data_IF_903040968067
#
_entry.id   IF_903040968067
#
_cell.length_a   1.000
_cell.length_b   1.000
_cell.length_c   1.000
_cell.angle_alpha   90.00
_cell.angle_beta   90.00
_cell.angle_gamma   90.00
#
_symmetry.space_group_name_H-M   'P 1'
#
loop_
_entity.id
_entity.type
_entity.pdbx_description
1 polymer ?
#
# COMPACT_ATOMS: atom_id res chain seq x y z
N UNK A 1 10.21 -13.26 -2.66
CA UNK A 1 10.60 -13.83 -1.68
C UNK A 1 10.57 -15.16 -1.50
N UNK A 2 11.01 -15.89 -0.50
CA UNK A 2 10.96 -17.29 -0.23
C UNK A 2 9.94 -17.24 1.09
N UNK A 3 9.22 -18.18 1.23
CA UNK A 3 8.36 -18.47 2.26
C UNK A 3 9.24 -19.62 2.96
N UNK A 4 9.23 -19.05 5.16
CA UNK A 4 10.40 -19.54 5.73
C UNK A 4 8.83 -20.10 6.45
N UNK A 5 8.55 -21.42 6.56
CA UNK A 5 7.83 -22.80 7.46
C UNK A 5 8.78 -22.42 8.59
N UNK A 6 8.40 -21.60 9.84
CA UNK A 6 8.46 -22.10 11.04
C UNK A 6 8.01 -23.55 11.20
N UNK A 7 8.82 -24.62 11.28
CA UNK A 7 8.72 -25.84 12.27
C UNK A 7 8.59 -25.92 13.53
N UNK A 8 7.18 -26.33 14.45
CA UNK A 8 7.60 -26.40 15.83
C UNK A 8 8.45 -27.66 15.93
N UNK A 9 8.92 -27.64 17.26
CA UNK A 9 9.16 -28.61 17.98
C UNK A 9 8.69 -30.65 17.73
N UNK A 10 7.11 -30.54 17.49
CA UNK A 10 6.17 -31.34 17.97
C UNK A 10 5.79 -31.66 16.08
N UNK A 11 6.47 -31.40 15.22
CA UNK A 11 6.84 -31.81 13.56
C UNK A 11 5.34 -31.25 13.15
N UNK A 12 4.82 -30.68 13.59
CA UNK A 12 3.31 -30.04 13.12
C UNK A 12 3.57 -29.09 12.15
N UNK A 13 3.25 -29.08 11.09
CA UNK A 13 3.51 -28.12 9.72
C UNK A 13 2.19 -26.77 10.21
N UNK A 14 2.49 -25.58 10.29
CA UNK A 14 2.15 -24.37 10.48
C UNK A 14 1.83 -24.62 9.15
N UNK A 15 0.45 -25.11 9.09
CA UNK A 15 0.01 -24.53 7.52
C UNK A 15 -1.35 -23.71 7.28
N UNK A 16 -0.87 -22.34 7.64
CA UNK A 16 -1.79 -21.13 7.34
C UNK A 16 -0.37 -20.11 6.77
N UNK A 17 -1.05 -19.21 5.81
CA UNK A 17 0.14 -17.88 5.54
C UNK A 17 -0.34 -16.84 7.00
N UNK A 18 -0.79 -16.88 7.45
CA UNK A 18 -0.77 -16.27 8.44
C UNK A 18 0.34 -15.96 9.59
N UNK A 19 0.99 -17.51 9.41
CA UNK A 19 1.67 -17.14 10.04
C UNK A 19 3.55 -17.31 9.94
N UNK A 20 3.36 -16.66 8.59
CA UNK A 20 4.85 -16.86 7.92
C UNK A 20 5.59 -15.65 7.95
N UNK A 21 6.86 -16.05 7.99
CA UNK A 21 7.86 -14.95 7.93
C UNK A 21 8.59 -15.01 6.50
N UNK A 22 8.56 -13.54 5.74
CA UNK A 22 8.91 -13.79 4.50
C UNK A 22 10.43 -13.28 4.72
N UNK A 23 11.66 -13.50 4.05
CA UNK A 23 12.80 -13.18 4.10
C UNK A 23 13.51 -12.60 3.34
N UNK A 24 14.13 -11.44 2.76
CA UNK A 24 14.45 -10.19 1.71
C UNK A 24 15.62 -11.05 1.56
N UNK A 25 16.61 -10.94 2.80
CA UNK A 25 18.15 -11.12 3.06
C UNK A 25 18.20 -12.16 4.73
N UNK A 26 19.40 -12.65 4.32
CA UNK A 26 19.72 -14.03 5.04
C UNK A 26 19.76 -13.23 6.51
N UNK A 27 19.21 -13.57 7.68
CA UNK A 27 19.01 -13.02 9.22
C UNK A 27 19.40 -14.58 9.76
N UNK A 28 20.53 -14.02 10.87
CA UNK A 28 20.75 -14.55 11.95
C UNK A 28 20.01 -14.36 12.82
N UNK A 29 18.96 -14.90 13.72
CA UNK A 29 18.33 -14.61 14.83
C UNK A 29 19.02 -14.86 16.21
N UNK A 30 20.35 -15.85 16.01
CA UNK A 30 20.56 -16.18 17.28
C UNK A 30 22.04 -15.38 17.70
N UNK A 31 21.65 -14.15 16.92
CA UNK A 31 22.89 -12.97 17.19
C UNK A 31 22.32 -12.02 17.55
N UNK A 32 21.25 -11.60 17.46
CA UNK A 32 20.42 -10.55 17.71
C UNK A 32 19.99 -10.52 19.57
N UNK A 33 20.26 -9.95 19.92
CA UNK A 33 20.71 -9.43 21.32
C UNK A 33 19.44 -8.74 21.81
N UNK A 34 18.96 -7.85 20.92
CA UNK A 34 17.56 -7.09 21.95
C UNK A 34 16.31 -6.67 20.53
N UNK A 35 15.33 -6.88 20.85
CA UNK A 35 14.04 -6.60 19.61
C UNK A 35 13.60 -5.57 20.34
N UNK A 36 13.35 -4.56 19.46
CA UNK A 36 12.68 -3.07 19.83
C UNK A 36 11.44 -3.60 19.12
N UNK A 37 9.93 -2.65 19.28
CA UNK A 37 8.90 -2.90 18.65
C UNK A 37 8.50 -1.67 18.60
N UNK A 38 7.68 -1.21 17.51
CA UNK A 38 7.03 -0.19 17.38
C UNK A 38 5.41 -0.58 18.07
N UNK A 39 4.49 0.26 18.90
CA UNK A 39 3.30 0.44 19.35
C UNK A 39 2.26 0.17 18.66
N UNK A 40 1.94 1.38 17.69
CA UNK A 40 0.83 1.63 16.87
C UNK A 40 0.87 0.69 15.61
N UNK A 41 0.23 0.16 15.48
CA UNK A 41 0.10 -1.04 14.02
C UNK A 41 1.05 -2.16 14.56
N UNK A 42 2.14 -2.11 14.97
CA UNK A 42 3.10 -3.10 15.11
C UNK A 42 2.54 -4.30 16.31
N UNK A 43 2.27 -3.77 17.77
CA UNK A 43 1.83 -4.12 18.90
C UNK A 43 0.61 -3.65 18.75
N UNK A 44 -0.27 -3.00 18.64
CA UNK A 44 -1.33 -2.23 18.93
C UNK A 44 -2.37 -2.42 17.05
N UNK A 45 -2.99 -3.09 16.99
CA UNK A 45 -3.93 -3.21 15.79
C UNK A 45 -5.04 -1.82 15.50
N UNK A 46 -5.43 -0.94 15.27
CA UNK A 46 -6.30 0.03 15.17
C UNK A 46 -7.69 -0.98 13.97
N UNK A 47 -8.56 -1.08 15.49
CA UNK A 47 -9.72 -2.09 14.63
C UNK A 47 -10.74 -1.07 13.92
N UNK A 48 -11.50 -2.17 13.12
CA UNK A 48 -12.47 -1.20 12.27
C UNK A 48 -13.16 -0.30 12.88
N UNK A 49 -13.66 -0.70 13.95
CA UNK A 49 -14.88 0.40 14.93
C UNK A 49 -13.86 1.79 14.92
N UNK A 50 -13.07 1.82 15.58
CA UNK A 50 -11.63 3.06 15.54
C UNK A 50 -12.11 3.96 14.33
N UNK A 51 -12.17 3.22 12.67
CA UNK A 51 -12.14 3.99 11.56
C UNK A 51 -13.49 4.45 11.18
N UNK A 52 -14.42 3.51 11.68
CA UNK A 52 -15.78 3.54 11.45
C UNK A 52 -16.11 4.99 12.19
N UNK A 53 -15.28 5.28 13.32
CA UNK A 53 -15.45 6.42 14.14
C UNK A 53 -15.32 7.72 13.77
N UNK A 54 -14.17 7.51 13.30
CA UNK A 54 -13.16 8.52 12.47
C UNK A 54 -14.16 9.20 11.49
N UNK A 55 -14.35 7.99 10.84
CA UNK A 55 -15.08 8.37 9.19
C UNK A 55 -16.74 9.46 9.73
N UNK A 56 -17.27 9.04 10.99
CA UNK A 56 -18.53 9.48 11.24
C UNK A 56 -18.42 10.76 12.22
N UNK A 57 -16.96 10.50 13.00
CA UNK A 57 -16.82 12.12 13.53
C UNK A 57 -16.25 13.14 12.21
N UNK A 58 -15.52 13.04 11.41
CA UNK A 58 -15.30 13.57 9.88
C UNK A 58 -16.59 14.36 9.46
N UNK A 59 -17.40 13.26 9.45
CA UNK A 59 -18.66 13.50 8.51
C UNK A 59 -19.81 14.23 9.14
N UNK A 60 -20.12 14.56 10.68
CA UNK A 60 -20.58 15.38 11.24
C UNK A 60 -19.90 16.73 11.48
N UNK A 61 -18.66 16.58 11.31
CA UNK A 61 -17.95 18.27 11.61
C UNK A 61 -17.89 18.97 10.30
N UNK A 62 -17.92 18.04 8.91
CA UNK A 62 -18.56 18.80 7.76
C UNK A 62 -19.45 19.08 7.40
N UNK A 63 -20.73 18.70 7.84
CA UNK A 63 -22.06 18.62 8.02
C UNK A 63 -22.69 20.66 8.29
N UNK A 64 -22.12 20.01 10.68
CA UNK A 64 -22.24 21.28 11.41
C UNK A 64 -21.51 22.11 11.19
N UNK A 65 -20.03 21.99 10.77
CA UNK A 65 -19.08 23.50 11.06
C UNK A 65 -18.77 23.23 9.34
N UNK A 66 -18.58 22.66 8.70
CA UNK A 66 -18.33 23.50 7.38
C UNK A 66 -19.68 23.02 6.09
N UNK A 67 -20.70 23.36 6.89
CA UNK A 67 -21.93 23.44 5.88
C UNK A 67 -22.71 22.66 5.05
N UNK A 68 -21.88 21.70 4.92
CA UNK A 68 -21.95 20.55 3.87
C UNK A 68 -23.48 19.95 4.22
N UNK A 69 -24.72 19.72 3.44
CA UNK A 69 -25.85 19.26 3.55
C UNK A 69 -26.28 18.70 4.70
N UNK A 70 -27.09 18.41 5.39
CA UNK A 70 -27.58 17.83 6.43
C UNK A 70 -28.19 16.37 5.72
N UNK A 71 -28.03 16.46 4.57
CA UNK A 71 -28.86 15.19 4.01
C UNK A 71 -27.94 13.60 3.86
N UNK A 72 -26.68 14.37 3.90
CA UNK A 72 -25.74 13.85 4.03
C UNK A 72 -25.44 12.62 5.45
N UNK A 73 -26.25 13.26 6.13
CA UNK A 73 -26.25 12.58 7.98
C UNK A 73 -27.79 11.64 7.55
N UNK A 74 -28.39 12.20 7.12
CA UNK A 74 -29.85 11.67 7.42
C UNK A 74 -29.46 10.16 6.22
N UNK A 75 -29.05 10.51 5.05
CA UNK A 75 -29.04 9.37 4.14
C UNK A 75 -27.88 8.32 4.39
N UNK A 76 -27.15 8.39 5.76
CA UNK A 76 -26.99 7.53 6.83
C UNK A 76 -24.90 6.86 5.15
N UNK A 77 -24.43 7.88 5.14
CA UNK A 77 -23.19 6.85 4.25
C UNK A 77 -22.33 6.33 4.80
N UNK A 78 -22.61 5.04 4.25
CA UNK A 78 -22.01 3.87 5.48
C UNK A 78 -20.22 3.81 4.84
N UNK A 79 -19.46 3.76 5.67
CA UNK A 79 -18.20 3.21 5.96
C UNK A 79 -18.17 2.32 5.29
N UNK A 80 -17.12 2.35 3.86
CA UNK A 80 -16.56 1.02 3.61
C UNK A 80 -15.07 0.63 3.43
N UNK A 81 -14.74 -0.56 4.40
CA UNK A 81 -13.52 -0.27 4.94
C UNK A 81 -12.30 -0.76 3.16
N UNK A 82 -13.48 -1.88 2.61
CA UNK A 82 -12.96 -2.74 1.52
C UNK A 82 -12.32 -1.73 0.10
N UNK A 83 -13.39 -0.33 0.38
CA UNK A 83 -12.89 0.54 -0.84
C UNK A 83 -11.66 1.24 -0.95
N UNK A 84 -11.31 1.87 0.29
CA UNK A 84 -9.58 1.94 0.25
C UNK A 84 -8.92 1.20 0.55
N UNK A 85 -7.82 0.95 -0.75
CA UNK A 85 -6.71 -0.67 0.37
C UNK A 85 -6.06 0.38 1.41
N UNK A 86 -6.51 0.12 2.09
CA UNK A 86 -5.99 0.43 3.50
C UNK A 86 -6.52 -1.04 4.37
N UNK A 87 -6.23 -2.20 4.19
CA UNK A 87 -5.23 -3.10 5.12
C UNK A 87 -4.03 -2.52 5.25
N UNK A 88 -3.58 -1.86 6.56
CA UNK A 88 -2.51 -1.40 7.19
C UNK A 88 -1.84 -0.90 6.59
N UNK A 89 -1.64 0.17 4.70
CA UNK A 89 -1.03 0.46 3.84
C UNK A 89 -0.76 1.60 3.91
N UNK A 90 -1.33 2.55 4.38
CA UNK A 90 -0.62 4.18 4.63
C UNK A 90 -0.03 4.32 5.51
N UNK A 91 0.49 3.54 6.32
CA UNK A 91 0.67 3.69 7.86
C UNK A 91 2.24 3.24 7.46
N UNK A 92 2.47 2.23 6.53
CA UNK A 92 4.01 1.82 5.89
C UNK A 92 4.15 2.99 5.65
N UNK A 93 4.12 3.98 5.10
CA UNK A 93 4.20 5.59 4.20
C UNK A 93 3.80 6.68 5.17
N UNK A 94 3.66 6.58 6.43
CA UNK A 94 3.03 8.12 6.88
C UNK A 94 4.25 8.39 7.81
N UNK A 95 4.65 9.57 8.13
CA UNK A 95 5.59 10.07 8.64
C UNK A 95 7.39 9.77 8.46
N UNK A 96 7.54 10.83 7.53
CA UNK A 96 8.71 11.53 8.52
C UNK A 96 9.00 12.27 6.66
N UNK A 97 8.96 13.81 6.99
CA UNK A 97 9.90 14.77 6.38
C UNK A 97 11.23 14.16 6.45
N UNK A 98 11.63 13.71 5.48
CA UNK A 98 12.99 13.85 4.68
C UNK A 98 13.29 15.15 5.23
N UNK A 99 14.23 15.86 5.93
CA UNK A 99 14.35 17.80 5.57
C UNK A 99 15.11 17.79 4.59
N UNK A 100 16.06 16.58 3.73
CA UNK A 100 16.60 17.40 2.70
C UNK A 100 16.04 16.16 1.99
N UNK A 101 15.38 16.97 0.64
CA UNK A 101 15.29 16.53 -0.57
C UNK A 101 13.78 15.78 -0.90
N UNK A 102 12.79 16.37 -1.38
CA UNK A 102 11.77 16.23 -2.22
C UNK A 102 11.19 14.80 -2.97
N UNK A 103 11.55 14.10 -1.61
CA UNK A 103 10.91 12.21 -2.21
C UNK A 103 9.68 11.83 -1.02
N UNK A 104 8.53 12.97 -0.79
CA UNK A 104 7.24 12.82 -0.62
C UNK A 104 6.83 11.39 -1.47
N UNK A 105 6.83 10.10 -1.05
CA UNK A 105 6.17 8.84 -1.42
C UNK A 105 4.68 8.89 -1.12
N UNK A 106 3.50 9.07 -1.92
CA UNK A 106 2.26 9.25 -2.47
C UNK A 106 1.82 7.96 -2.95
N UNK A 107 1.40 7.19 -2.09
CA UNK A 107 0.64 6.26 -2.78
C UNK A 107 -1.12 6.36 -3.24
N UNK A 108 -1.70 7.02 -2.88
CA UNK A 108 -3.11 7.66 -2.45
C UNK A 108 -2.90 9.46 -2.45
N UNK A 109 -3.11 10.09 -3.27
CA UNK A 109 -3.70 11.28 -3.95
C UNK A 109 -4.54 11.86 -4.13
N UNK A 110 -5.13 13.12 -3.50
CA UNK A 110 -6.42 13.32 -3.98
C UNK A 110 -5.95 14.51 -4.98
N UNK A 111 -6.30 14.45 -5.95
CA UNK A 111 -6.18 15.85 -6.99
C UNK A 111 -7.51 16.31 -6.77
N UNK A 112 -6.58 17.57 -6.56
CA UNK A 112 -7.88 18.79 -6.44
C UNK A 112 -8.61 19.17 -7.29
N UNK A 113 -7.65 19.63 -8.13
CA UNK A 113 -8.42 20.08 -9.32
C UNK A 113 -9.84 18.99 -10.03
N UNK A 114 -9.36 17.98 -10.39
CA UNK A 114 -10.47 17.20 -10.66
C UNK A 114 -11.53 16.19 -9.50
N UNK A 115 -11.07 16.58 -8.96
CA UNK A 115 -11.90 15.58 -7.25
C UNK A 115 -11.41 14.16 -7.48
N UNK A 116 -10.39 13.73 -7.95
CA UNK A 116 -10.35 12.14 -8.61
C UNK A 116 -9.19 12.27 -6.90
N UNK A 117 -9.78 10.59 -6.54
CA UNK A 117 -8.46 9.50 -5.77
C UNK A 117 -7.68 8.93 -6.45
N UNK A 118 -6.05 9.17 -6.63
CA UNK A 118 -5.04 8.59 -7.86
C UNK A 118 -4.75 7.82 -6.94
N UNK A 119 -4.23 6.27 -7.66
CA UNK A 119 -3.44 6.37 -6.74
C UNK A 119 -2.20 6.15 -8.17
N UNK A 120 -1.17 6.11 -7.32
CA UNK A 120 0.32 6.69 -7.87
C UNK A 120 1.05 5.66 -8.17
N UNK A 121 1.85 5.42 -9.24
CA UNK A 121 3.40 4.69 -9.23
C UNK A 121 4.71 5.21 -8.26
N UNK A 122 5.22 4.44 -8.11
CA UNK A 122 6.82 5.22 -7.59
C UNK A 122 7.62 6.47 -8.46
N UNK A 123 6.99 6.59 -9.96
CA UNK A 123 7.32 7.17 -10.64
C UNK A 123 6.95 8.69 -10.82
N UNK A 124 5.63 8.68 -9.73
CA UNK A 124 4.44 9.61 -9.63
C UNK A 124 3.22 9.52 -10.58
N UNK A 125 3.30 8.44 -11.51
CA UNK A 125 2.48 8.07 -12.35
C UNK A 125 0.79 7.53 -11.92
N UNK A 126 0.21 8.59 -12.46
CA UNK A 126 -1.47 8.12 -11.91
C UNK A 126 -1.39 6.45 -12.62
N UNK A 127 -1.27 5.93 -12.06
CA UNK A 127 -1.93 4.27 -12.65
C UNK A 127 -3.43 3.92 -12.50
N UNK A 128 -3.97 4.73 -12.00
CA UNK A 128 -5.43 4.66 -11.63
C UNK A 128 -6.02 5.84 -10.71
N UNK A 129 -7.28 6.37 -11.08
CA UNK A 129 -8.21 7.09 -10.36
C UNK A 129 -9.46 6.81 -10.59
N UNK A 130 -10.18 7.43 -9.41
CA UNK A 130 -11.51 7.07 -8.85
C UNK A 130 -12.19 8.33 -8.71
N UNK A 131 -13.38 8.79 -9.24
CA UNK A 131 -14.33 9.73 -8.97
C UNK A 131 -15.71 9.33 -8.28
N UNK A 132 -15.85 9.88 -6.53
CA UNK A 132 -16.26 9.14 -6.12
C UNK A 132 -16.05 7.79 -5.84
N UNK A 133 -17.17 7.02 -6.28
CA UNK A 133 -17.23 5.33 -6.45
C UNK A 133 -16.82 4.56 -7.55
N UNK A 134 -16.86 5.72 -8.26
CA UNK A 134 -16.35 5.37 -9.97
C UNK A 134 -14.93 5.46 -10.38
N UNK A 135 -14.87 3.89 -10.60
CA UNK A 135 -13.59 4.09 -11.60
C UNK A 135 -13.26 4.81 -12.87
N UNK A 136 -12.09 5.83 -12.82
CA UNK A 136 -11.85 6.41 -14.49
C UNK A 136 -11.03 5.88 -15.49
N UNK A 137 -12.17 5.81 -16.46
CA UNK A 137 -11.38 5.40 -17.71
C UNK A 137 -10.11 5.45 -18.36
N UNK A 138 -9.34 4.60 -18.27
CA UNK A 138 -7.80 4.97 -18.79
C UNK A 138 -7.57 5.94 -19.76
N UNK A 139 -8.58 5.67 -20.99
CA UNK A 139 -8.41 7.47 -21.79
C UNK A 139 -8.98 8.48 -21.35
N UNK A 140 -9.24 8.51 -20.28
CA UNK A 140 -9.46 9.81 -19.10
C UNK A 140 -8.17 10.84 -18.45
N UNK A 141 -7.63 9.66 -18.29
CA UNK A 141 -6.90 9.61 -17.53
C UNK A 141 -5.62 9.95 -18.40
N UNK A 142 -5.12 9.42 -19.74
CA UNK A 142 -4.42 9.53 -20.73
C UNK A 142 -4.23 10.86 -20.91
N UNK A 143 -5.94 11.66 -21.49
CA UNK A 143 -6.08 12.98 -21.41
C UNK A 143 -5.60 14.13 -20.64
N UNK A 144 -6.18 13.56 -19.22
CA UNK A 144 -5.98 14.84 -17.95
C UNK A 144 -4.42 15.06 -17.89
N UNK A 145 -3.64 13.89 -17.65
CA UNK A 145 -2.01 13.83 -17.41
C UNK A 145 -1.30 13.53 -18.98
N UNK A 146 -1.86 15.03 -19.46
CA UNK A 146 -0.92 14.74 -20.67
C UNK A 146 -0.10 13.48 -21.83
N UNK A 147 -1.13 12.57 -22.09
CA UNK A 147 -0.34 10.90 -22.52
C UNK A 147 0.37 10.44 -21.69
N UNK A 148 1.68 11.08 -20.48
CA UNK A 148 2.40 10.24 -19.99
C UNK A 148 2.16 10.04 -18.49
N UNK A 149 0.73 10.33 -18.26
CA UNK A 149 -0.07 9.83 -16.81
C UNK A 149 0.85 10.22 -15.38
N UNK A 150 1.40 11.65 -15.67
CA UNK A 150 2.65 12.19 -14.47
C UNK A 150 2.49 13.66 -14.68
N UNK A 151 2.50 14.05 -13.41
CA UNK A 151 2.95 15.89 -13.72
C UNK A 151 4.11 16.31 -13.07
N UNK A 152 4.18 17.38 -13.80
CA UNK A 152 6.06 18.02 -13.37
C UNK A 152 5.78 18.40 -11.92
N UNK A 153 7.34 18.14 -10.90
CA UNK A 153 7.31 17.90 -9.42
C UNK A 153 6.29 19.44 -9.29
N UNK A 154 6.77 20.66 -9.86
CA UNK A 154 5.63 21.78 -9.00
C UNK A 154 4.51 21.57 -9.12
N UNK A 155 3.73 21.06 -10.46
CA UNK A 155 2.36 21.11 -10.46
C UNK A 155 1.99 20.39 -9.72
N UNK A 156 2.51 18.50 -9.77
CA UNK A 156 2.44 17.61 -8.48
C UNK A 156 2.02 18.28 -6.81
N UNK A 157 3.08 19.18 -6.38
CA UNK A 157 3.42 19.88 -4.97
C UNK A 157 1.96 20.55 -5.11
N UNK A 158 1.63 21.17 -6.08
CA UNK A 158 0.52 21.71 -5.92
C UNK A 158 -1.26 21.56 -5.86
N UNK A 159 -1.19 20.28 -7.33
CA UNK A 159 -2.23 19.83 -7.55
C UNK A 159 -2.68 18.70 -6.76
N UNK A 160 -1.72 17.62 -6.48
CA UNK A 160 -2.45 16.33 -5.41
C UNK A 160 -1.54 16.73 -3.91
N UNK A 161 -3.04 16.62 -2.94
CA UNK A 161 -2.96 16.11 -1.98
C UNK A 161 -2.51 14.56 -1.29
N UNK A 162 -1.39 14.38 -0.62
CA UNK A 162 -1.56 13.22 -0.43
C UNK A 162 -2.31 12.93 0.84
N UNK A 163 -3.02 11.31 0.75
CA UNK A 163 -3.25 10.32 1.88
C UNK A 163 -2.29 9.88 2.42
N UNK A 164 -1.45 10.35 3.62
CA UNK A 164 -0.27 9.75 4.35
C UNK A 164 -0.09 10.21 5.85
N UNK A 165 -2.04 9.77 6.48
CA UNK A 165 -1.60 9.91 7.50
C UNK A 165 -2.77 8.48 8.24
N UNK A 166 -2.85 8.13 9.78
CA UNK A 166 -3.42 7.04 10.18
C UNK A 166 -5.39 7.29 9.66
N UNK A 167 -5.30 8.61 9.43
CA UNK A 167 -6.63 9.38 9.00
C UNK A 167 -7.07 8.85 7.56
N UNK A 168 -6.21 8.44 6.87
CA UNK A 168 -6.14 8.42 5.14
C UNK A 168 -7.34 7.49 4.95
N UNK A 169 -7.63 6.27 5.17
CA UNK A 169 -8.79 5.62 5.04
C UNK A 169 -10.08 6.17 5.19
N UNK A 170 -10.29 7.00 6.10
CA UNK A 170 -11.59 7.41 6.32
C UNK A 170 -11.82 8.49 5.78
N UNK A 171 -10.82 9.16 5.79
CA UNK A 171 -10.91 10.53 4.64
C UNK A 171 -10.92 9.89 3.24
N UNK A 172 -10.06 8.99 2.91
CA UNK A 172 -10.40 8.44 1.19
C UNK A 172 -11.76 8.03 0.94
N UNK A 173 -12.51 7.31 2.04
CA UNK A 173 -13.78 7.18 1.48
C UNK A 173 -14.89 8.17 1.94
N UNK A 174 -15.17 9.26 2.92
CA UNK A 174 -15.36 10.37 3.04
C UNK A 174 -15.29 10.85 1.70
N UNK A 175 -13.82 11.09 1.35
CA UNK A 175 -14.07 11.60 0.17
C UNK A 175 -14.91 11.53 -1.10
N UNK A 176 -14.88 10.02 -1.32
CA UNK A 176 -15.57 9.45 -2.16
C UNK A 176 -16.73 9.46 -1.95
N UNK A 177 -17.72 9.49 -0.90
CA UNK A 177 -18.60 9.45 -0.62
C UNK A 177 -19.49 11.02 -0.68
N UNK A 178 -18.84 11.45 -0.26
CA UNK A 178 -18.88 13.06 -0.57
C UNK A 178 -19.15 13.21 -2.15
N UNK A 179 -17.89 13.36 -3.14
CA UNK A 179 -17.80 13.67 -4.66
C UNK A 179 -19.70 12.40 -5.40
N UNK A 180 -19.47 10.95 -4.59
CA UNK A 180 -20.40 10.42 -5.33
C UNK A 180 -22.19 11.24 -4.57
N UNK A 181 -22.36 11.48 -3.41
CA UNK A 181 -23.25 12.30 -3.11
C UNK A 181 -23.54 13.33 -3.87
N UNK A 182 -22.69 14.36 -4.22
CA UNK A 182 -22.73 15.55 -5.54
C UNK A 182 -23.13 15.39 -6.87
N UNK A 183 -22.29 14.14 -7.07
CA UNK A 183 -22.22 13.31 -8.20
C UNK A 183 -23.51 13.31 -8.73
N UNK A 184 -24.07 12.07 -8.12
CA UNK A 184 -25.77 12.25 -7.87
C UNK A 184 -26.74 12.78 -7.90
N UNK A 185 -26.70 13.74 -7.61
CA UNK A 185 -27.27 15.37 -7.52
C UNK A 185 -27.18 16.63 -8.19
N UNK A 186 -26.37 15.80 -9.82
CA UNK A 186 -26.29 17.06 -10.37
C UNK A 186 -25.65 18.52 -10.02
N UNK A 187 -25.40 18.69 -8.54
CA UNK A 187 -24.85 19.65 -8.49
C UNK A 187 -23.58 19.75 -8.85
N UNK A 188 -22.61 21.02 -9.03
CA UNK A 188 -21.43 21.15 -8.89
C UNK A 188 -20.54 20.97 -7.45
N UNK A 189 -20.32 20.26 -7.27
CA UNK A 189 -19.62 19.91 -6.39
C UNK A 189 -18.59 21.46 -5.44
N UNK A 190 -18.54 21.05 -4.43
CA UNK A 190 -17.69 22.56 -3.60
C UNK A 190 -16.70 22.66 -4.27
N UNK A 191 -16.11 23.91 -4.70
CA UNK A 191 -14.55 24.21 -5.75
C UNK A 191 -13.74 24.28 -4.59
N UNK A 192 -13.85 23.74 -3.23
CA UNK A 192 -13.00 23.78 -2.26
C UNK A 192 -13.16 22.54 -1.19
N UNK A 193 -13.15 21.17 -2.19
CA UNK A 193 -12.25 20.34 -1.49
C UNK A 193 -12.15 20.33 -0.06
N UNK A 194 -12.07 20.62 0.94
CA UNK A 194 -11.17 20.32 2.13
C UNK A 194 -10.00 21.24 2.32
N UNK A 195 -10.18 22.16 3.17
CA UNK A 195 -9.35 23.18 3.55
C UNK A 195 -9.14 22.62 5.42
N UNK A 196 -8.26 21.11 4.94
CA UNK A 196 -7.72 21.08 5.95
C UNK A 196 -6.59 21.38 6.48
N UNK A 197 -6.31 22.55 6.75
CA UNK A 197 -5.08 23.13 7.86
C UNK A 197 -4.52 21.89 8.64
N UNK A 198 -2.76 22.16 8.37
CA UNK A 198 -2.30 21.41 8.88
C UNK A 198 -2.20 21.42 10.63
N UNK A 199 -2.87 20.09 10.82
CA UNK A 199 -2.62 19.79 12.36
C UNK A 199 -0.82 19.62 12.31
N UNK A 200 0.14 20.10 13.14
CA UNK A 200 1.17 20.35 13.14
C UNK A 200 1.33 19.64 14.45
N UNK A 201 1.52 18.25 14.37
CA UNK A 201 2.42 17.16 15.17
C UNK A 201 3.54 17.60 15.97
N UNK A 202 3.63 17.44 16.83
CA UNK A 202 4.56 17.61 17.36
C UNK A 202 6.16 16.36 17.18
N UNK A 203 7.00 17.44 17.06
CA UNK A 203 8.18 16.48 16.64
C UNK A 203 8.20 15.30 17.61
N UNK A 204 8.31 14.18 16.95
CA UNK A 204 8.39 12.75 17.93
C UNK A 204 10.49 13.13 17.76
N UNK A 205 11.34 13.77 18.98
CA UNK A 205 12.32 13.62 18.69
C UNK A 205 12.78 12.22 19.63
N UNK A 206 13.29 11.57 19.11
CA UNK A 206 13.76 10.33 19.61
C UNK A 206 14.75 10.85 20.11
N UNK A 207 14.95 10.77 21.54
CA UNK A 207 15.29 11.13 22.67
C UNK A 207 16.92 10.56 22.92
N UNK A 208 18.07 11.13 23.05
CA UNK A 208 19.49 11.20 23.09
C UNK A 208 19.33 9.87 24.07
N UNK A 209 19.13 8.17 23.67
CA UNK A 209 19.80 7.21 24.35
C UNK A 209 20.42 6.33 23.21
N UNK A 210 20.87 6.76 22.33
CA UNK A 210 21.66 5.94 21.39
C UNK A 210 23.21 5.53 21.36
N UNK A 211 23.78 5.73 23.00
CA UNK A 211 24.94 5.91 23.38
C UNK A 211 25.41 4.06 23.66
N UNK A 212 24.65 3.84 24.05
CA UNK A 212 24.88 2.27 24.67
C UNK A 212 24.59 1.52 23.67
N UNK A 213 24.16 1.10 22.73
CA UNK A 213 23.56 0.68 21.79
C UNK A 213 24.55 -0.06 20.54
N UNK A 214 25.36 0.75 20.51
CA UNK A 214 26.15 0.79 19.08
C UNK A 214 26.86 -0.53 19.45
N UNK A 215 26.92 -1.84 19.99
CA UNK A 215 27.45 -2.91 20.46
C UNK A 215 26.61 -4.30 20.50
N UNK A 216 25.40 -3.58 20.05
CA UNK A 216 24.16 -4.87 20.46
C UNK A 216 23.78 -5.10 18.88
N UNK A 217 23.34 -6.36 18.68
CA UNK A 217 22.78 -6.80 17.40
C UNK A 217 21.46 -6.45 17.80
N UNK A 218 20.67 -5.36 17.03
CA UNK A 218 19.29 -4.77 17.34
C UNK A 218 18.33 -6.06 16.49
N UNK A 219 16.99 -5.92 16.37
CA UNK A 219 15.94 -6.41 15.83
C UNK A 219 15.38 -5.28 16.03
N UNK A 220 14.30 -4.49 15.01
CA UNK A 220 13.63 -3.53 14.84
C UNK A 220 12.56 -3.94 14.02
N UNK A 221 11.30 -4.42 14.83
CA UNK A 221 9.83 -4.87 14.00
C UNK A 221 9.04 -3.35 14.54
N UNK A 222 8.30 -3.39 13.45
CA UNK A 222 7.71 -2.23 12.96
C UNK A 222 6.49 -2.43 11.93
N UNK A 223 5.88 -1.37 11.73
CA UNK A 223 4.97 -1.25 10.17
C UNK A 223 5.37 0.11 9.66
N UNK A 224 5.74 1.16 9.79
CA UNK A 224 5.75 2.60 9.15
C UNK A 224 7.26 2.22 8.70
N UNK A 225 7.53 1.62 7.38
CA UNK A 225 8.68 1.98 6.53
C UNK A 225 9.82 2.60 6.71
N UNK A 226 8.85 3.94 6.69
CA UNK A 226 9.93 5.23 6.57
C UNK A 226 10.18 5.87 7.82
N UNK A 227 8.93 6.22 8.47
CA UNK A 227 9.26 6.06 9.95
C UNK A 227 10.18 5.52 11.12
N UNK A 228 9.87 4.68 10.69
CA UNK A 228 10.96 3.19 11.30
C UNK A 228 12.17 2.36 11.08
N UNK A 229 11.51 1.70 9.59
CA UNK A 229 12.87 1.13 9.43
C UNK A 229 13.81 1.58 8.38
N UNK A 230 13.64 2.54 7.97
CA UNK A 230 14.68 3.18 6.76
C UNK A 230 15.96 3.73 7.83
N UNK A 231 15.78 4.08 8.75
CA UNK A 231 16.73 4.77 9.55
C UNK A 231 17.03 4.23 10.63
N UNK A 232 16.22 3.11 11.23
CA UNK A 232 16.80 2.32 11.71
C UNK A 232 18.03 1.38 11.27
N UNK A 233 17.82 1.11 9.75
CA UNK A 233 18.74 0.48 8.84
C UNK A 233 20.24 1.28 8.70
N UNK A 234 19.44 2.16 8.45
CA UNK A 234 20.81 3.40 7.47
C UNK A 234 21.68 4.46 8.84
N UNK A 235 21.02 4.75 9.69
CA UNK A 235 21.74 5.43 10.52
C UNK A 235 22.33 4.64 11.86
N UNK A 236 21.69 3.40 12.17
CA UNK A 236 22.02 2.48 13.11
C UNK A 236 22.66 1.10 12.51
N UNK A 237 22.20 0.42 11.33
CA UNK A 237 23.18 -0.64 11.23
C UNK A 237 22.07 -1.84 11.61
N UNK A 238 20.56 -1.19 11.76
CA UNK A 238 19.96 -2.78 12.66
C UNK A 238 19.00 -3.43 12.10
N UNK A 239 19.28 -4.44 12.35
CA UNK A 239 18.25 -5.61 11.63
C UNK A 239 16.75 -5.25 11.73
N UNK A 240 15.91 -5.17 10.41
CA UNK A 240 14.43 -4.87 10.49
C UNK A 240 13.29 -5.25 9.99
N UNK A 241 12.65 -5.69 10.73
CA UNK A 241 11.37 -6.24 10.29
C UNK A 241 10.00 -5.59 10.13
N UNK A 242 9.19 -5.63 8.72
CA UNK A 242 8.26 -5.17 8.52
C UNK A 242 7.15 -6.02 9.03
N UNK A 243 6.00 -5.37 9.36
CA UNK A 243 4.88 -5.77 10.09
C UNK A 243 3.49 -5.30 9.10
N UNK A 244 3.58 -6.69 7.37
CA UNK A 244 3.25 -5.93 6.59
C UNK A 244 1.79 -7.97 6.18
N UNK A 245 1.00 -7.96 6.96
CA UNK A 245 -0.07 -9.24 6.63
C UNK A 245 -0.47 -8.96 5.37
N UNK A 246 -1.17 -7.93 4.55
CA UNK A 246 -0.95 -7.90 2.77
C UNK A 246 0.14 -9.05 2.23
N UNK A 247 0.82 -9.12 2.56
CA UNK A 247 2.46 -10.23 1.99
C UNK A 247 1.36 -11.66 1.63
N UNK A 248 0.95 -11.68 2.99
CA UNK A 248 0.12 -13.27 3.19
C UNK A 248 -0.79 -13.21 1.90
N UNK A 249 -2.10 -12.68 2.63
CA UNK A 249 -3.26 -12.36 1.65
C UNK A 249 -3.07 -12.16 0.23
N UNK A 250 -2.04 -11.39 -0.37
CA UNK A 250 -1.88 -11.39 -1.81
C UNK A 250 -1.15 -12.37 -2.40
N UNK A 251 -0.53 -12.90 -1.49
CA UNK A 251 -0.02 -14.68 -1.85
C UNK A 251 -0.97 -15.78 -1.79
N UNK A 252 -2.06 -15.55 -1.23
CA UNK A 252 -2.92 -16.02 -1.13
C UNK A 252 -3.57 -16.16 -2.09
N UNK A 253 -4.18 -15.40 -2.85
CA UNK A 253 -4.59 -14.74 -3.73
C UNK A 253 -4.07 -15.11 -5.49
N UNK A 254 -3.27 -14.48 -5.21
CA UNK A 254 -1.65 -15.31 -6.22
C UNK A 254 -1.78 -16.97 -6.59
N UNK A 255 -1.52 -17.70 -5.34
CA UNK A 255 -1.65 -18.71 -5.57
C UNK A 255 -2.79 -19.72 -6.16
N UNK A 256 -3.97 -19.14 -6.13
CA UNK A 256 -5.10 -19.62 -7.02
C UNK A 256 -4.77 -19.75 -8.31
N UNK A 257 -5.63 -20.49 -9.03
CA UNK A 257 -5.82 -21.28 -10.40
C UNK A 257 -5.95 -20.26 -10.89
N UNK A 258 -7.07 -19.62 -11.00
CA UNK A 258 -7.53 -18.85 -11.57
C UNK A 258 -7.19 -17.78 -11.54
N UNK A 259 -5.76 -17.01 -10.46
CA UNK A 259 -5.06 -15.64 -10.63
C UNK A 259 -4.12 -16.23 -11.50
N UNK A 260 -3.89 -17.65 -11.71
CA UNK A 260 -2.30 -17.92 -12.23
C UNK A 260 -2.95 -18.35 -13.80
N UNK A 261 -3.85 -18.34 -14.14
CA UNK A 261 -4.81 -18.68 -15.65
C UNK A 261 -4.87 -16.84 -16.62
N UNK A 262 -5.68 -15.82 -15.23
CA UNK A 262 -5.06 -14.35 -15.99
C UNK A 262 -3.48 -13.74 -15.61
N UNK A 263 -2.95 -14.01 -14.96
CA UNK A 263 -1.64 -13.51 -15.30
C UNK A 263 -0.57 -14.40 -16.23
N UNK A 264 -0.77 -15.51 -16.63
CA UNK A 264 -0.58 -16.31 -17.87
C UNK A 264 -1.41 -15.69 -19.27
N UNK A 265 -2.57 -15.25 -18.83
CA UNK A 265 -2.95 -14.82 -20.56
C UNK A 265 -2.44 -13.40 -20.10
N UNK A 266 -2.23 -12.72 -19.32
CA UNK A 266 -1.75 -11.50 -19.70
C UNK A 266 -0.01 -11.60 -20.30
N UNK A 267 0.40 -12.31 -19.75
CA UNK A 267 1.96 -12.83 -20.48
C UNK A 267 1.75 -13.05 -21.96
N UNK A 268 1.12 -14.27 -22.59
CA UNK A 268 0.49 -14.52 -23.51
C UNK A 268 0.63 -13.48 -24.43
N UNK A 269 -0.61 -12.68 -23.71
CA UNK A 269 -1.05 -11.43 -24.71
C UNK A 269 -0.15 -10.41 -25.18
N UNK A 270 0.94 -10.45 -24.13
CA UNK A 270 2.27 -9.22 -23.78
C UNK A 270 3.14 -9.50 -25.16
N UNK A 271 3.22 -11.14 -25.22
CA UNK A 271 4.30 -11.86 -26.08
C UNK A 271 4.03 -11.21 -27.15
N UNK A 272 2.79 -12.18 -27.67
CA UNK A 272 2.09 -11.76 -28.74
C UNK A 272 1.87 -9.88 -29.34
N UNK A 273 1.75 -9.33 -28.94
CA UNK A 273 2.09 -7.58 -28.76
C UNK A 273 3.37 -7.87 -29.28
N UNK A 274 4.31 -8.07 -28.63
CA UNK A 274 5.93 -7.88 -28.66
C UNK A 274 6.05 -8.44 -30.34
N UNK A 275 5.84 -9.14 -30.25
CA UNK A 275 5.89 -10.24 -31.59
C UNK A 275 5.50 -9.71 -32.93
N UNK A 276 4.28 -9.51 -32.96
CA UNK A 276 3.74 -8.25 -33.69
C UNK A 276 4.39 -6.87 -33.94
N UNK A 277 4.68 -6.43 -32.60
CA UNK A 277 5.58 -5.12 -32.88
C UNK A 277 6.90 -5.36 -33.21
N UNK A 278 7.56 -6.38 -33.33
CA UNK A 278 8.79 -6.72 -33.48
C UNK A 278 8.92 -7.08 -35.40
N UNK A 279 7.73 -7.45 -35.96
CA UNK A 279 7.58 -8.05 -37.49
C UNK A 279 7.23 -6.60 -38.18
N UNK A 280 6.46 -6.15 -37.05
CA UNK A 280 6.40 -4.31 -37.87
C UNK A 280 7.37 -3.66 -38.38
N UNK A 281 8.37 -3.77 -37.42
CA UNK A 281 9.65 -3.00 -37.39
C UNK A 281 9.20 -1.45 -36.95
N UNK A 282 10.10 -0.44 -37.43
CA UNK A 282 10.21 0.90 -37.76
C UNK A 282 9.72 1.53 -38.81
N UNK A 283 8.62 0.80 -39.65
CA UNK A 283 7.88 1.16 -40.78
C UNK A 283 6.90 1.83 -40.44
N UNK A 284 6.27 2.74 -41.35
CA UNK A 284 4.79 3.38 -41.44
C UNK A 284 3.79 2.59 -40.86
N UNK A 285 2.81 2.57 -39.73
CA UNK A 285 1.86 1.93 -39.74
C UNK A 285 1.05 2.06 -40.49
N UNK A 286 0.06 1.35 -41.13
CA UNK A 286 -1.26 1.70 -41.79
C UNK A 286 -2.08 1.75 -40.98
N UNK A 287 -3.53 1.80 -41.47
CA UNK A 287 -4.61 1.65 -40.39
C UNK A 287 -5.26 0.47 -39.99
N UNK A 288 -4.75 -0.67 -40.47
CA UNK A 288 -4.70 -2.33 -39.86
C UNK A 288 -4.12 -2.39 -39.32
N UNK A 289 -2.77 -1.99 -39.02
CA UNK A 289 -2.50 -2.13 -38.03
C UNK A 289 -2.26 -1.54 -36.53
N UNK A 290 -2.94 -0.81 -37.07
CA UNK A 290 -3.19 0.62 -35.70
C UNK A 290 -4.39 0.00 -35.10
N UNK A 291 -5.40 -1.09 -36.20
CA UNK A 291 -6.79 -1.50 -35.05
C UNK A 291 -6.33 -3.30 -34.77
N UNK A 292 -5.54 -3.81 -35.12
CA UNK A 292 -4.63 -5.01 -34.45
C UNK A 292 -4.16 -4.63 -33.27
N UNK A 293 -3.60 -3.64 -33.15
CA UNK A 293 -2.30 -3.31 -31.63
C UNK A 293 -3.49 -2.67 -30.86
N UNK A 294 -3.79 -2.09 -31.08
CA UNK A 294 -5.54 -1.45 -30.25
C UNK A 294 -6.47 -2.18 -29.91
N UNK A 295 -6.85 -3.54 -30.68
CA UNK A 295 -7.56 -4.47 -30.45
C UNK A 295 -6.56 -5.30 -28.97
N UNK A 296 -5.68 -5.82 -29.37
CA UNK A 296 -4.46 -6.81 -28.66
C UNK A 296 -4.32 -5.67 -27.40
N UNK A 297 -3.95 -4.53 -27.15
CA UNK A 297 -4.00 -3.34 -26.22
C UNK A 297 -5.16 -3.59 -25.06
N UNK A 298 -6.41 -3.26 -26.04
CA UNK A 298 -7.71 -4.01 -25.30
C UNK A 298 -7.77 -4.61 -24.75
N UNK A 299 -7.35 -5.97 -24.96
CA UNK A 299 -7.64 -7.47 -24.53
C UNK A 299 -6.72 -7.51 -22.83
N UNK A 300 -5.55 -6.93 -22.69
CA UNK A 300 -4.67 -6.98 -22.15
C UNK A 300 -5.39 -5.87 -20.68
N UNK A 301 -6.12 -4.68 -21.42
CA UNK A 301 -6.49 -4.33 -20.93
C UNK A 301 -7.84 -5.03 -19.66
N UNK A 302 -8.41 -5.63 -20.66
CA UNK A 302 -9.98 -6.29 -19.81
C UNK A 302 -9.52 -7.48 -18.99
N UNK A 303 -8.12 -7.98 -19.42
CA UNK A 303 -7.13 -9.37 -18.81
C UNK A 303 -6.84 -8.55 -17.33
N UNK A 304 -6.08 -7.47 -17.20
CA UNK A 304 -5.32 -6.50 -16.35
C UNK A 304 -6.82 -6.17 -15.26
N UNK A 305 -7.52 -5.78 -15.75
CA UNK A 305 -9.06 -5.19 -14.94
C UNK A 305 -9.39 -6.52 -14.72
N UNK A 306 -9.87 -7.83 -14.90
CA UNK A 306 -9.66 -9.08 -13.86
C UNK A 306 -8.76 -9.38 -13.04
N UNK A 307 -7.42 -9.12 -13.37
CA UNK A 307 -6.80 -9.54 -12.34
C UNK A 307 -7.03 -8.62 -10.89
N UNK A 308 -7.38 -7.68 -11.52
CA UNK A 308 -7.20 -6.16 -10.44
C UNK A 308 -8.85 -7.03 -9.31
N UNK A 309 -9.55 -7.41 -10.49
CA UNK A 309 -10.66 -7.71 -9.41
C UNK A 309 -10.55 -8.93 -8.38
N UNK A 310 -9.95 -9.99 -8.99
CA UNK A 310 -9.56 -11.41 -8.16
C UNK A 310 -8.90 -11.00 -7.02
N UNK A 311 -8.31 -9.27 -6.77
CA UNK A 311 -7.24 -9.29 -5.16
C UNK A 311 -8.66 -8.50 -4.31
N UNK A 312 -9.78 -8.66 -4.74
CA UNK A 312 -11.24 -8.18 -3.82
C UNK A 312 -10.77 -6.64 -3.42
N UNK A 313 -10.38 -5.53 -4.26
CA UNK A 313 -10.16 -4.50 -3.71
C UNK A 313 -10.10 -3.70 -4.83
N UNK A 314 -10.51 -2.50 -4.70
CA UNK A 314 -10.81 -1.40 -6.02
C UNK A 314 -8.93 -0.68 -6.86
N UNK A 315 -8.27 -0.71 -5.88
CA UNK A 315 -6.92 -0.35 -6.24
C UNK A 315 -6.08 -1.10 -7.15
N UNK A 316 -5.89 -2.23 -7.30
CA UNK A 316 -5.54 -3.63 -7.59
C UNK A 316 -3.72 -4.40 -6.42
N UNK A 317 -3.39 -4.57 -6.76
CA UNK A 317 -1.98 -4.92 -6.26
C UNK A 317 -1.43 -4.03 -5.17
N UNK A 318 -1.40 -4.81 -3.90
CA UNK A 318 -0.51 -3.73 -2.89
C UNK A 318 0.65 -3.77 -2.70
N UNK A 319 1.68 -4.74 -4.05
CA UNK A 319 2.92 -4.43 -4.40
C UNK A 319 3.26 -3.83 -5.55
N UNK A 320 2.15 -3.64 -6.50
CA UNK A 320 2.27 -3.23 -7.80
C UNK A 320 1.30 -2.46 -8.06
N UNK A 321 1.67 -1.99 -9.34
CA UNK A 321 0.93 -0.72 -10.38
C UNK A 321 1.03 -1.33 -11.45
N UNK A 322 0.27 -1.98 -11.80
CA UNK A 322 -0.26 -2.73 -13.31
C UNK A 322 1.16 -3.63 -13.50
N UNK A 323 1.74 -3.22 -13.88
CA UNK A 323 3.76 -4.30 -14.55
C UNK A 323 5.19 -3.99 -13.17
N UNK A 324 4.77 -2.68 -12.76
CA UNK A 324 5.68 -1.89 -12.26
C UNK A 324 5.85 -2.10 -10.61
N UNK A 325 6.66 -2.53 -9.60
CA UNK A 325 6.57 -2.41 -8.62
C UNK A 325 6.51 -1.33 -8.06
N UNK A 326 5.85 -1.24 -6.93
CA UNK A 326 5.53 0.21 -6.46
C UNK A 326 6.83 0.85 -5.26
N UNK A 327 6.83 1.87 -5.41
CA UNK A 327 7.70 2.11 -4.42
C UNK A 327 7.87 1.27 -3.27
N UNK A 328 6.99 1.49 -2.20
CA UNK A 328 6.57 0.69 -1.28
C UNK A 328 7.53 -0.79 -1.79
N UNK A 329 7.39 -1.67 -2.81
CA UNK A 329 7.97 -3.08 -2.55
C UNK A 329 9.39 -2.81 -2.52
N UNK A 330 9.70 -2.14 -3.09
CA UNK A 330 11.05 -1.61 -3.56
C UNK A 330 11.85 -1.54 -2.60
N UNK A 331 11.39 -0.51 -1.13
CA UNK A 331 11.84 0.49 0.14
C UNK A 331 11.53 -1.35 1.04
N UNK A 332 10.45 -1.87 1.03
CA UNK A 332 10.25 -3.43 1.71
C UNK A 332 11.34 -4.01 1.40
N UNK A 333 11.48 -4.48 0.28
CA UNK A 333 12.83 -4.99 -0.61
C UNK A 333 14.51 -4.67 0.00
N UNK A 334 14.48 -3.78 0.19
CA UNK A 334 15.80 -3.07 0.28
C UNK A 334 16.20 -2.23 1.53
N UNK A 335 14.84 -2.28 2.58
CA UNK A 335 15.22 -1.81 3.85
C UNK A 335 14.42 -2.78 5.15
N UNK A 336 13.43 -3.68 4.74
CA UNK A 336 13.27 -4.74 5.44
C UNK A 336 14.10 -6.18 5.45
N UNK A 337 14.36 -6.40 6.14
CA UNK A 337 15.09 -8.06 6.48
C UNK A 337 14.42 -9.18 6.21
N UNK A 338 13.05 -9.02 6.97
CA UNK A 338 12.02 -9.83 7.30
C UNK A 338 11.25 -9.27 7.13
N UNK A 339 9.84 -9.83 6.50
CA UNK A 339 8.07 -9.40 6.56
C UNK A 339 7.83 -10.50 7.50
N UNK A 340 6.59 -10.27 8.21
CA UNK A 340 5.43 -10.48 8.96
C UNK A 340 3.98 -10.17 9.28
N UNK A 341 2.98 -11.08 10.08
CA UNK A 341 1.90 -10.80 9.91
C UNK A 341 1.98 -10.49 11.77
N UNK A 342 1.18 -9.99 12.18
CA UNK A 342 1.31 -9.46 13.51
C UNK A 342 0.94 -10.08 14.25
N UNK A 343 0.21 -11.63 13.49
CA UNK A 343 -0.12 -12.99 14.55
C UNK A 343 1.48 -13.30 14.89
N UNK A 344 2.43 -13.63 14.18
CA UNK A 344 3.92 -14.32 14.81
C UNK A 344 4.02 -12.60 15.52
N UNK A 345 4.17 -12.22 16.33
CA UNK A 345 4.30 -11.05 17.16
C UNK A 345 3.08 -11.66 17.81
N UNK A 346 2.34 -11.56 18.47
CA UNK A 346 1.39 -12.06 19.58
C UNK A 346 1.94 -13.33 19.89
N UNK A 347 2.12 -14.34 19.46
CA UNK A 347 2.94 -15.65 19.39
C UNK A 347 3.81 -15.71 19.80
N UNK A 348 4.92 -14.69 19.81
CA UNK A 348 6.31 -14.54 20.40
C UNK A 348 6.02 -13.79 21.52
N UNK A 349 5.12 -13.03 21.77
CA UNK A 349 4.72 -12.26 22.99
C UNK A 349 3.71 -12.78 24.00
N UNK A 350 2.91 -13.65 23.78
CA UNK A 350 2.34 -14.62 24.71
C UNK A 350 3.15 -15.85 24.81
N UNK A 351 4.23 -16.60 24.80
CA UNK A 351 4.86 -17.36 25.26
C UNK A 351 5.89 -17.02 26.31
N UNK A 352 5.04 -17.48 27.14
CA UNK A 352 6.02 -17.93 28.69
C UNK A 352 7.46 -17.33 28.25
N UNK A 353 8.72 -17.19 29.43
CA UNK A 353 9.96 -17.26 29.19
C UNK A 353 10.86 -18.17 29.21
N UNK A 354 10.22 -19.35 29.41
CA UNK A 354 10.72 -21.01 29.29
C UNK A 354 10.59 -21.35 27.59
N UNK A 355 9.24 -20.94 27.24
CA UNK A 355 8.84 -21.08 25.81
C UNK A 355 10.17 -20.63 24.82
N UNK A 356 10.18 -19.06 24.69
CA UNK A 356 11.32 -18.72 24.10
C UNK A 356 12.57 -19.52 24.01
N UNK A 357 12.95 -20.05 24.95
CA UNK A 357 14.15 -21.00 25.35
C UNK A 357 14.08 -22.24 24.31
N UNK A 358 12.86 -22.62 24.44
CA UNK A 358 12.58 -24.38 23.91
C UNK A 358 11.56 -24.31 22.57
N UNK A 359 10.90 -23.36 22.48
CA UNK A 359 9.96 -23.45 21.19
C UNK A 359 10.77 -22.69 19.81
N UNK A 360 11.43 -21.61 20.11
CA UNK A 360 12.45 -21.33 19.28
C UNK A 360 13.83 -22.12 19.80
N UNK A 361 13.67 -23.87 19.34
CA UNK A 361 14.46 -24.25 19.40
C UNK A 361 14.74 -24.27 17.34
N UNK A 362 15.13 -23.33 16.81
CA UNK A 362 15.33 -23.25 15.87
C UNK A 362 16.41 -24.74 14.93
N UNK A 363 15.22 -25.61 14.42
CA UNK A 363 16.12 -26.48 13.94
C UNK A 363 17.52 -26.06 13.36
N UNK A 364 18.72 -26.46 13.07
CA UNK A 364 20.11 -26.72 12.39
C UNK A 364 19.65 -26.62 10.92
N UNK A 365 18.43 -25.92 10.43
CA UNK A 365 17.93 -26.36 8.90
C UNK A 365 18.56 -24.96 7.95
N UNK A 366 19.95 -25.23 7.61
CA UNK A 366 20.81 -24.06 6.93
C UNK A 366 19.73 -23.45 5.84
N UNK A 367 19.46 -22.10 5.89
CA UNK A 367 18.55 -21.16 4.77
C UNK A 367 20.11 -21.06 3.58
N UNK A 368 20.39 -21.97 2.44
CA UNK A 368 20.91 -21.16 1.45
C UNK A 368 20.13 -21.12 0.35
#
# INVERSE_FOLDING_TARGET
>A
MRDVTIKNQNGGSLRGHDDAIFANTYVDLGKVDAMGFDYDYTLVTCRKELLELMYDMALKRMVHERQYSLEMLDIGLPFNPFFSICGTFVLLLTVTTCPKNERKMLRLAVDKETGWICHLSYMHKVAVAWKGREKVPTSRLYKEYRGKQALKPAERKSRLKPLNDLFSMAECCLIADTIQFFKGRCLRGPTRLMGFDQMDEPDKHLGNGAVALSTLQVLYIGDSLFANLVDAKKEYGWLTAAVTPEVGDEMEVQQTGEYILVERTIDFLLNALRLVQSELGAVERTLEDLVVLDALERMVSKWRDRETALLGNPFGSVFRACYQPLLFAHFLRCYCDLCMNYRVILQALLVDDDVLRGTLSWGTDYVT
#
